data_IF_242839410177
#
_entry.id   IF_242839410177
#
_cell.length_a   1.000
_cell.length_b   1.000
_cell.length_c   1.000
_cell.angle_alpha   90.00
_cell.angle_beta   90.00
_cell.angle_gamma   90.00
#
_symmetry.space_group_name_H-M   'P 1'
#
loop_
_entity.id
_entity.type
_entity.pdbx_description
1 polymer ?
#
# COMPACT_ATOMS: atom_id res chain seq x y z
N UNK A 1 1.90 -11.96 -34.50
CA UNK A 1 1.96 -12.44 -33.05
C UNK A 1 1.00 -12.94 -32.51
N UNK A 2 1.01 -14.57 -32.25
CA UNK A 2 -0.21 -15.19 -31.88
C UNK A 2 -0.57 -14.36 -30.57
N UNK A 3 -1.97 -14.89 -29.98
CA UNK A 3 -2.30 -14.05 -28.69
C UNK A 3 -1.52 -14.61 -27.60
N UNK A 4 -0.96 -15.88 -27.60
CA UNK A 4 -0.22 -17.00 -26.88
C UNK A 4 0.64 -15.67 -26.68
N UNK A 5 1.77 -15.36 -27.31
CA UNK A 5 3.10 -14.57 -27.46
C UNK A 5 2.47 -13.25 -26.30
N UNK A 6 1.89 -12.44 -26.66
CA UNK A 6 1.21 -11.13 -26.24
C UNK A 6 0.79 -11.09 -24.43
N UNK A 7 0.20 -12.65 -24.27
CA UNK A 7 -0.24 -13.05 -23.02
C UNK A 7 1.06 -13.37 -21.73
N UNK A 8 2.14 -14.11 -22.59
CA UNK A 8 3.32 -14.07 -21.67
C UNK A 8 4.34 -13.02 -22.29
N UNK A 9 4.15 -11.72 -23.08
CA UNK A 9 4.84 -10.51 -23.19
C UNK A 9 4.48 -10.17 -21.56
N UNK A 10 3.50 -9.65 -21.89
CA UNK A 10 2.65 -9.39 -20.69
C UNK A 10 2.54 -9.37 -19.40
N UNK A 11 3.15 -10.64 -19.22
CA UNK A 11 3.59 -11.20 -18.19
C UNK A 11 4.89 -10.92 -17.37
N UNK A 12 6.08 -11.36 -18.54
CA UNK A 12 7.11 -10.69 -17.95
C UNK A 12 7.29 -9.19 -18.00
N UNK A 13 6.50 -8.80 -18.82
CA UNK A 13 6.50 -6.98 -18.63
C UNK A 13 6.17 -6.59 -16.61
N UNK A 14 5.22 -7.22 -16.27
CA UNK A 14 5.05 -7.29 -15.09
C UNK A 14 5.48 -7.88 -14.14
N UNK A 15 6.22 -8.77 -14.19
CA UNK A 15 7.07 -9.57 -13.43
C UNK A 15 8.67 -8.90 -13.18
N UNK A 16 8.73 -8.12 -14.16
CA UNK A 16 10.45 -7.31 -14.20
C UNK A 16 10.19 -5.71 -13.94
N UNK A 17 9.31 -5.30 -14.01
CA UNK A 17 8.62 -3.68 -13.67
C UNK A 17 8.61 -3.86 -11.91
N UNK A 18 7.86 -4.98 -11.05
CA UNK A 18 7.43 -4.58 -9.90
C UNK A 18 9.21 -4.77 -9.52
N UNK A 19 8.82 -3.82 -8.16
CA UNK A 19 10.31 -3.84 -7.15
C UNK A 19 10.70 -5.10 -6.23
N UNK A 20 11.49 -5.98 -6.75
CA UNK A 20 11.27 -7.18 -5.83
C UNK A 20 12.26 -7.11 -4.38
N UNK A 21 13.31 -6.44 -4.64
CA UNK A 21 14.78 -5.98 -3.63
C UNK A 21 14.87 -4.50 -3.53
N UNK A 22 14.41 -3.52 -4.72
CA UNK A 22 14.91 -2.07 -4.51
C UNK A 22 14.02 -1.34 -3.45
N UNK A 23 14.92 -0.66 -2.22
CA UNK A 23 13.77 -0.15 -1.42
C UNK A 23 14.51 1.59 -1.79
N UNK A 24 13.88 2.22 -0.63
CA UNK A 24 14.04 3.58 -0.83
C UNK A 24 14.81 3.73 1.06
N UNK A 25 15.67 4.62 1.08
CA UNK A 25 16.70 4.99 2.34
C UNK A 25 15.83 5.59 3.26
N UNK A 26 15.19 4.52 4.97
CA UNK A 26 14.20 5.13 5.84
C UNK A 26 14.94 6.29 6.23
N UNK A 27 14.39 7.15 6.85
CA UNK A 27 14.93 8.31 7.82
C UNK A 27 14.37 7.73 9.22
N UNK A 28 14.78 7.71 10.22
CA UNK A 28 14.02 7.04 11.78
C UNK A 28 14.23 8.51 12.71
N UNK A 29 14.85 9.65 12.21
CA UNK A 29 14.65 10.67 13.09
C UNK A 29 13.24 11.07 13.47
N UNK A 30 13.15 11.35 14.51
CA UNK A 30 11.50 11.50 15.38
C UNK A 30 11.67 13.49 14.97
N UNK A 31 12.57 13.75 15.54
CA UNK A 31 12.66 15.46 15.51
C UNK A 31 12.53 15.69 13.94
N UNK A 32 13.19 15.30 13.36
CA UNK A 32 12.62 15.66 11.92
C UNK A 32 11.71 15.76 11.62
N UNK A 33 10.96 13.98 12.04
CA UNK A 33 9.26 14.03 11.33
C UNK A 33 8.23 14.40 12.60
N UNK A 34 8.48 15.46 13.53
CA UNK A 34 7.51 16.43 14.32
C UNK A 34 7.76 17.43 13.52
N UNK A 35 9.35 18.32 12.88
CA UNK A 35 9.26 19.19 12.39
C UNK A 35 8.79 19.22 10.90
N UNK A 36 8.52 18.37 10.10
CA UNK A 36 7.63 18.19 9.19
C UNK A 36 6.67 18.20 9.18
N UNK A 37 5.82 17.71 10.26
CA UNK A 37 4.12 17.26 10.33
C UNK A 37 3.85 18.76 10.83
N UNK A 38 4.82 19.57 11.47
CA UNK A 38 4.40 20.97 12.08
C UNK A 38 4.50 22.06 11.00
N UNK A 39 5.42 21.96 9.90
CA UNK A 39 4.96 22.57 9.00
C UNK A 39 4.21 22.61 8.01
N UNK A 40 4.00 21.40 7.99
CA UNK A 40 3.04 21.29 7.17
C UNK A 40 1.49 21.22 6.88
N UNK A 41 1.14 21.14 8.60
CA UNK A 41 0.04 20.71 8.77
C UNK A 41 -0.29 22.07 9.93
N UNK A 42 -1.48 22.90 10.28
CA UNK A 42 -1.46 23.45 11.33
C UNK A 42 -2.42 23.42 12.12
N UNK A 43 -2.37 23.53 13.54
CA UNK A 43 -3.11 22.14 14.82
C UNK A 43 -2.62 20.75 14.34
N UNK A 44 -4.25 20.53 15.00
CA UNK A 44 -4.38 18.25 14.92
C UNK A 44 -2.92 18.31 15.97
N UNK A 45 -2.86 18.79 16.98
CA UNK A 45 -1.36 18.51 17.82
C UNK A 45 -2.00 16.73 18.47
N UNK A 46 -2.76 16.65 18.79
CA UNK A 46 -3.27 15.08 19.06
C UNK A 46 -2.92 14.14 18.31
N UNK A 47 -3.41 14.08 16.96
CA UNK A 47 -3.19 13.54 15.60
C UNK A 47 -1.64 13.66 15.20
N UNK A 48 -0.71 14.58 15.60
CA UNK A 48 0.49 14.40 15.04
C UNK A 48 1.18 13.80 15.97
N UNK A 49 0.82 14.18 17.55
CA UNK A 49 1.86 12.74 18.94
C UNK A 49 1.32 11.38 18.31
N UNK A 50 0.35 11.28 18.17
CA UNK A 50 -0.37 9.85 18.00
C UNK A 50 0.36 9.44 16.87
N UNK A 51 0.82 9.99 15.51
CA UNK A 51 1.50 9.92 14.46
C UNK A 51 3.12 9.67 14.72
N UNK A 52 3.70 10.30 15.48
CA UNK A 52 5.31 10.74 15.91
C UNK A 52 5.38 9.09 16.95
N UNK A 53 4.39 8.95 18.26
CA UNK A 53 4.33 8.05 18.87
C UNK A 53 4.45 6.59 18.46
N UNK A 54 3.67 6.49 16.97
CA UNK A 54 3.69 5.51 16.12
C UNK A 54 5.39 5.12 15.54
N UNK A 55 5.51 5.69 15.19
CA UNK A 55 7.07 6.04 13.99
C UNK A 55 7.83 5.97 15.81
N UNK A 56 8.01 6.42 16.38
CA UNK A 56 8.95 6.29 17.56
C UNK A 56 8.90 4.37 17.67
N UNK A 57 7.83 4.00 17.63
CA UNK A 57 7.48 2.33 18.25
C UNK A 57 8.54 1.77 16.65
N UNK A 58 8.20 2.08 15.21
CA UNK A 58 8.42 1.41 14.57
C UNK A 58 9.92 1.69 14.46
N UNK A 59 10.71 2.94 14.82
CA UNK A 59 12.02 2.87 14.89
C UNK A 59 12.95 1.55 15.90
N UNK A 60 11.79 1.26 16.51
CA UNK A 60 12.47 0.40 17.70
C UNK A 60 12.41 -1.31 17.21
N UNK A 61 11.08 -1.45 16.44
CA UNK A 61 11.29 -2.95 15.79
C UNK A 61 11.36 -3.22 14.42
N UNK A 62 12.65 -4.05 13.99
CA UNK A 62 12.87 -4.00 13.09
C UNK A 62 12.08 -4.81 11.83
N UNK A 63 11.02 -4.98 12.56
CA UNK A 63 10.28 -5.23 11.37
C UNK A 63 8.93 -4.48 11.53
N UNK A 64 7.89 -3.89 10.28
CA UNK A 64 6.94 -3.51 10.35
C UNK A 64 5.53 -4.34 11.28
N UNK A 65 6.02 -4.53 12.60
CA UNK A 65 4.80 -5.61 13.14
C UNK A 65 4.10 -4.74 14.25
N UNK A 66 3.09 -4.07 14.18
CA UNK A 66 2.27 -3.07 14.61
C UNK A 66 0.99 -2.96 13.80
N UNK A 67 -0.11 -2.15 14.46
CA UNK A 67 -1.37 -1.84 14.48
C UNK A 67 -1.13 -1.04 13.12
N UNK A 68 -1.90 -0.67 11.73
CA UNK A 68 -2.01 -0.34 10.66
C UNK A 68 -2.54 1.19 11.41
N UNK A 69 -2.13 2.07 11.11
CA UNK A 69 -2.59 3.63 11.17
C UNK A 69 -4.12 3.95 10.44
N UNK A 70 -4.92 4.70 11.32
CA UNK A 70 -5.92 4.61 10.58
C UNK A 70 -6.28 6.36 11.23
N UNK A 71 -6.99 6.75 9.81
CA UNK A 71 -7.09 8.43 9.72
C UNK A 71 -9.02 8.25 9.53
N UNK A 72 -9.37 8.41 10.37
CA UNK A 72 -10.41 8.99 10.67
C UNK A 72 -11.41 10.58 10.84
N UNK A 73 -11.89 10.68 9.72
CA UNK A 73 -12.66 12.70 9.62
C UNK A 73 -13.22 12.56 8.63
N UNK A 74 -14.13 13.69 8.73
CA UNK A 74 -14.48 14.19 7.62
C UNK A 74 -13.96 14.29 5.70
N UNK A 75 -14.67 14.37 5.10
CA UNK A 75 -13.49 15.04 3.80
C UNK A 75 -12.95 16.34 3.79
N UNK A 76 -12.27 16.54 3.04
CA UNK A 76 -11.28 17.56 3.09
C UNK A 76 -10.91 17.74 4.26
N UNK A 77 -10.15 17.50 5.17
CA UNK A 77 -9.35 17.67 6.82
C UNK A 77 -8.22 17.40 6.55
N UNK A 78 -7.66 17.09 4.94
CA UNK A 78 -6.16 16.65 4.65
C UNK A 78 -5.43 15.20 5.25
N UNK A 79 -6.76 14.18 4.93
CA UNK A 79 -6.00 12.78 5.67
C UNK A 79 -4.99 12.29 4.51
N UNK A 80 -5.42 12.82 3.26
CA UNK A 80 -3.83 12.50 2.14
C UNK A 80 -2.76 12.95 2.28
N UNK A 81 -3.04 14.35 2.80
CA UNK A 81 -1.78 15.25 2.72
C UNK A 81 -1.56 14.81 4.10
N UNK A 82 -1.63 14.10 5.01
CA UNK A 82 -0.92 13.71 6.34
C UNK A 82 -0.23 12.61 5.78
N UNK A 83 -0.98 11.45 5.25
CA UNK A 83 -0.27 10.68 4.45
C UNK A 83 1.45 10.76 3.59
N UNK A 84 0.53 11.74 2.97
CA UNK A 84 2.27 12.40 2.29
C UNK A 84 3.22 12.70 3.23
N UNK A 85 2.88 13.55 4.42
CA UNK A 85 3.82 14.34 4.83
C UNK A 85 4.62 13.34 5.95
N UNK A 86 4.04 11.60 6.45
CA UNK A 86 4.16 10.73 7.56
C UNK A 86 5.26 10.31 5.84
N UNK A 87 5.20 9.70 4.58
CA UNK A 87 5.89 9.64 3.75
C UNK A 87 6.97 10.36 3.71
N UNK A 88 7.13 11.71 3.67
CA UNK A 88 8.41 12.90 3.21
C UNK A 88 8.81 12.47 4.78
N UNK A 89 8.50 12.47 5.78
CA UNK A 89 9.34 12.02 7.16
C UNK A 89 9.85 11.16 7.64
N UNK A 90 9.70 10.10 6.68
CA UNK A 90 10.53 8.99 6.79
C UNK A 90 11.11 8.22 5.46
N UNK A 91 11.03 9.60 4.83
CA UNK A 91 11.80 9.39 3.41
C UNK A 91 11.14 7.60 2.52
N UNK A 92 10.03 7.39 2.96
CA UNK A 92 9.30 6.61 2.22
C UNK A 92 9.24 7.24 0.67
N UNK A 93 9.14 6.64 -0.08
CA UNK A 93 7.95 6.63 -1.45
C UNK A 93 6.71 6.60 -1.33
N UNK A 94 5.87 7.79 -1.90
CA UNK A 94 4.37 8.00 -1.15
C UNK A 94 3.38 7.24 -2.66
N UNK A 95 2.08 6.48 -2.27
CA UNK A 95 1.65 5.97 -3.54
C UNK A 95 -0.14 5.87 -2.55
N UNK A 96 -1.09 6.09 -3.43
CA UNK A 96 -2.16 5.96 -2.40
C UNK A 96 -2.95 4.83 -3.97
N UNK A 97 -3.89 4.18 -3.39
CA UNK A 97 -5.16 3.62 -3.93
C UNK A 97 -6.82 4.55 -3.27
N UNK A 98 -7.60 4.52 -4.04
CA UNK A 98 -8.85 4.60 -3.39
C UNK A 98 -9.54 3.14 -3.91
N UNK A 99 -10.05 2.88 -2.81
CA UNK A 99 -10.76 1.60 -2.42
C UNK A 99 -12.61 1.70 -2.92
N UNK A 100 -12.57 3.13 -2.61
CA UNK A 100 -13.85 3.58 -3.01
C UNK A 100 -14.74 3.05 -4.22
N UNK A 101 -16.07 2.04 -3.83
CA UNK A 101 -17.01 1.32 -5.03
C UNK A 101 -16.15 0.01 -5.51
N UNK A 102 -15.00 -0.09 -4.55
CA UNK A 102 -14.20 -1.98 -4.79
C UNK A 102 -15.12 -2.26 -4.60
N UNK A 103 -15.91 -3.44 -5.25
CA UNK A 103 -16.91 -4.83 -4.98
C UNK A 103 -16.32 -5.92 -5.06
N UNK A 104 -15.33 -6.18 -6.23
CA UNK A 104 -14.74 -7.42 -6.70
C UNK A 104 -13.00 -7.70 -6.15
N UNK A 105 -13.06 -8.83 -5.05
CA UNK A 105 -11.55 -9.01 -4.68
C UNK A 105 -10.41 -9.09 -5.83
N UNK A 106 -10.85 -9.27 -7.18
CA UNK A 106 -9.92 -9.67 -8.22
C UNK A 106 -10.14 -8.10 -8.48
N UNK A 107 -10.22 -6.99 -7.57
CA UNK A 107 -9.72 -5.50 -8.52
C UNK A 107 -8.42 -5.61 -7.45
N UNK A 108 -8.17 -6.57 -5.99
CA UNK A 108 -7.13 -6.10 -5.08
C UNK A 108 -5.83 -7.41 -5.34
N UNK A 109 -6.29 -8.53 -5.54
CA UNK A 109 -5.70 -9.67 -6.23
C UNK A 109 -5.40 -9.62 -7.70
N UNK A 110 -5.52 -9.04 -8.35
CA UNK A 110 -5.75 -9.65 -9.74
C UNK A 110 -6.66 -10.41 -10.44
N UNK A 111 -6.90 -10.53 -11.58
CA UNK A 111 -7.05 -11.71 -12.27
C UNK A 111 -6.52 -12.83 -13.01
N UNK A 112 -6.72 -14.35 -13.06
CA UNK A 112 -5.67 -15.13 -13.41
C UNK A 112 -5.44 -14.76 -14.69
N UNK A 113 -4.53 -15.29 -15.49
CA UNK A 113 -4.00 -15.14 -16.68
C UNK A 113 -4.63 -15.43 -17.94
N UNK A 114 -5.53 -16.46 -17.64
CA UNK A 114 -6.16 -17.50 -18.96
C UNK A 114 -7.25 -16.56 -19.30
N UNK A 115 -6.87 -15.48 -19.00
CA UNK A 115 -7.94 -13.96 -19.42
C UNK A 115 -7.33 -13.31 -20.40
N UNK A 116 -7.60 -12.59 -21.86
CA UNK A 116 -6.72 -11.64 -22.89
C UNK A 116 -7.53 -10.74 -21.90
N UNK A 117 -6.04 -10.08 -21.39
CA UNK A 117 -6.23 -8.42 -21.15
C UNK A 117 -6.00 -8.60 -19.60
N UNK A 118 -6.15 -9.45 -18.70
CA UNK A 118 -5.76 -9.81 -17.33
C UNK A 118 -4.42 -9.15 -17.17
N UNK A 119 -4.59 -8.80 -15.59
CA UNK A 119 -3.90 -7.56 -15.04
C UNK A 119 -3.72 -8.12 -13.28
N UNK A 120 -2.25 -7.43 -12.85
CA UNK A 120 -2.60 -7.34 -11.23
C UNK A 120 -3.25 -7.01 -10.56
N UNK A 121 -3.12 -7.23 -9.93
CA UNK A 121 -4.72 -6.28 -8.44
C UNK A 121 -4.02 -4.73 -8.51
N UNK A 122 -4.87 -3.74 -8.05
CA UNK A 122 -4.25 -2.73 -7.63
C UNK A 122 -2.55 -2.48 -7.10
N UNK A 123 -2.95 -3.47 -5.67
CA UNK A 123 -2.18 -3.33 -4.97
C UNK A 123 -0.52 -3.40 -5.81
N UNK A 124 0.02 -4.11 -6.61
CA UNK A 124 0.95 -4.25 -7.00
C UNK A 124 1.49 -3.27 -8.58
N UNK A 125 0.17 -3.36 -8.87
CA UNK A 125 0.09 -2.00 -9.71
C UNK A 125 0.67 -0.85 -9.03
N UNK A 126 0.52 -0.68 -8.33
CA UNK A 126 0.81 0.56 -7.46
C UNK A 126 2.47 0.46 -7.22
N UNK A 127 2.39 -0.87 -6.58
CA UNK A 127 3.87 -1.22 -6.44
C UNK A 127 4.81 -0.55 -7.82
N UNK A 128 4.65 -1.37 -8.80
CA UNK A 128 4.90 -1.17 -10.04
C UNK A 128 5.26 0.14 -10.32
N UNK A 129 4.36 0.82 -10.06
CA UNK A 129 4.40 2.42 -10.27
C UNK A 129 5.55 3.26 -9.38
N UNK A 130 5.31 2.68 -8.20
CA UNK A 130 6.31 3.15 -7.29
C UNK A 130 7.80 3.56 -7.45
N UNK A 131 7.96 2.17 -7.81
CA UNK A 131 9.00 1.24 -8.12
C UNK A 131 10.22 0.89 -6.68
N UNK A 132 9.53 0.72 -5.47
CA UNK A 132 10.27 0.67 -4.68
C UNK A 132 9.45 -0.50 -3.51
N UNK A 133 10.14 -0.88 -3.12
CA UNK A 133 9.64 -2.65 -2.32
C UNK A 133 8.83 -1.87 -1.03
N UNK A 134 9.34 -0.25 -0.29
CA UNK A 134 9.35 -0.04 1.22
C UNK A 134 8.51 1.16 0.88
N UNK A 135 7.55 1.64 0.04
CA UNK A 135 6.77 2.80 0.24
C UNK A 135 5.82 2.89 1.38
N UNK A 136 5.43 4.35 1.48
CA UNK A 136 3.79 4.57 2.43
C UNK A 136 2.84 4.12 1.56
N UNK A 137 2.18 3.28 1.83
CA UNK A 137 0.82 2.85 0.97
C UNK A 137 -0.60 3.75 1.43
N UNK A 138 -1.00 4.62 0.95
CA UNK A 138 -2.44 5.08 1.33
C UNK A 138 -3.63 4.38 0.92
N UNK A 139 -4.56 3.84 1.69
CA UNK A 139 -5.90 3.34 1.07
C UNK A 139 -6.84 4.10 2.03
N UNK A 140 -7.21 4.60 0.47
CA UNK A 140 -7.98 5.63 0.52
C UNK A 140 -9.71 5.08 0.67
N UNK A 141 -10.41 5.87 1.45
CA UNK A 141 -12.03 5.31 1.54
C UNK A 141 -12.15 3.74 1.40
N UNK A 142 -11.95 3.34 2.19
CA UNK A 142 -12.12 1.82 2.88
C UNK A 142 -13.38 1.52 3.32
N UNK A 143 -14.38 2.37 3.86
CA UNK A 143 -15.38 2.57 4.25
C UNK A 143 -16.34 2.80 3.18
N UNK A 144 -16.00 2.71 1.72
CA UNK A 144 -16.94 2.97 0.77
C UNK A 144 -16.66 1.44 0.16
N UNK A 145 -15.93 0.66 0.35
CA UNK A 145 -16.18 -0.82 -0.11
C UNK A 145 -17.18 -1.59 0.31
N UNK A 146 -17.77 -2.50 -0.74
CA UNK A 146 -18.72 -3.34 -0.83
C UNK A 146 -18.47 -4.73 -0.93
N UNK A 147 -19.43 -5.51 -0.85
CA UNK A 147 -19.59 -6.78 -1.10
C UNK A 147 -20.35 -7.03 -2.49
N UNK A 148 -20.33 -7.81 -3.50
CA UNK A 148 -21.12 -8.16 -4.39
C UNK A 148 -20.69 -9.90 -4.47
N UNK A 149 -21.74 -10.85 -5.03
CA UNK A 149 -21.85 -12.11 -5.63
C UNK A 149 -20.02 -12.60 -6.34
N UNK A 150 -19.62 -11.82 -6.51
CA UNK A 150 -17.81 -12.15 -7.07
C UNK A 150 -16.90 -11.93 -5.94
N UNK A 151 -17.31 -11.87 -4.61
CA UNK A 151 -16.10 -12.10 -3.67
C UNK A 151 -16.49 -10.50 -2.65
N UNK A 152 -15.39 -10.78 -1.57
CA UNK A 152 -15.39 -9.98 -0.48
C UNK A 152 -13.95 -9.20 -0.54
N UNK A 153 -14.20 -8.23 -1.17
CA UNK A 153 -12.84 -7.55 -1.06
C UNK A 153 -11.80 -7.03 0.58
N UNK A 154 -13.10 -7.04 1.32
CA UNK A 154 -12.33 -7.04 2.63
C UNK A 154 -11.40 -8.28 3.05
N UNK A 155 -11.59 -9.46 2.70
CA UNK A 155 -10.78 -11.01 2.95
C UNK A 155 -9.69 -10.51 2.28
N UNK A 156 -9.57 -9.98 0.95
CA UNK A 156 -8.26 -9.66 0.09
C UNK A 156 -7.23 -9.03 1.14
N UNK A 157 -7.88 -7.30 1.44
CA UNK A 157 -7.38 -6.42 2.26
C UNK A 157 -6.76 -6.92 3.85
N UNK A 158 -7.21 -7.95 4.18
CA UNK A 158 -6.82 -8.88 5.58
C UNK A 158 -5.46 -9.41 5.53
N UNK A 159 -5.44 -10.23 3.96
CA UNK A 159 -4.30 -10.84 3.58
C UNK A 159 -2.93 -9.60 3.70
N UNK A 160 -3.48 -8.41 2.98
CA UNK A 160 -2.21 -7.46 2.64
C UNK A 160 -2.57 -6.80 4.49
N UNK A 161 -3.28 -6.50 4.86
CA UNK A 161 -2.80 -5.84 6.11
C UNK A 161 -2.12 -6.17 7.09
N UNK A 162 -2.53 -7.70 7.35
CA UNK A 162 -2.44 -8.25 8.10
C UNK A 162 -0.61 -8.98 8.48
N UNK A 163 0.27 -8.59 9.42
CA UNK A 163 1.85 -8.44 9.18
C UNK A 163 2.36 -10.42 9.60
N UNK A 164 1.03 -11.24 9.62
CA UNK A 164 1.27 -12.57 9.69
C UNK A 164 1.55 -13.26 8.69
N UNK A 165 0.73 -12.78 7.62
CA UNK A 165 0.12 -12.72 6.31
C UNK A 165 1.00 -12.31 4.97
N UNK A 166 1.18 -10.91 5.25
CA UNK A 166 1.59 -10.07 4.15
C UNK A 166 2.87 -10.13 3.75
N UNK A 167 3.59 -10.93 4.16
CA UNK A 167 4.89 -11.93 3.50
C UNK A 167 4.63 -12.89 2.49
N UNK A 168 3.33 -13.21 2.49
CA UNK A 168 3.27 -14.25 1.39
C UNK A 168 1.89 -13.60 0.74
N UNK A 169 1.88 -12.60 0.35
CA UNK A 169 0.62 -12.19 -0.42
C UNK A 169 0.98 -12.51 -2.00
N UNK A 170 -0.24 -13.00 -2.33
CA UNK A 170 -0.29 -13.68 -3.90
C UNK A 170 -1.25 -13.02 -4.59
N UNK A 171 -1.02 -12.55 -5.57
CA UNK A 171 -1.59 -12.23 -6.68
C UNK A 171 -2.25 -13.22 -7.33
N UNK A 172 -3.54 -13.37 -7.82
CA UNK A 172 -3.91 -14.35 -8.86
C UNK A 172 -3.29 -14.18 -10.39
N UNK A 173 -2.82 -13.07 -10.44
CA UNK A 173 -2.56 -13.19 -12.42
C UNK A 173 -0.76 -13.34 -11.96
N UNK A 174 -0.03 -12.87 -10.97
CA UNK A 174 1.60 -13.20 -10.78
C UNK A 174 1.83 -14.54 -10.60
N UNK A 175 0.24 -15.58 -9.78
CA UNK A 175 0.74 -17.11 -8.92
C UNK A 175 2.21 -16.63 -8.03
N UNK A 176 2.62 -15.69 -8.09
CA UNK A 176 4.22 -16.14 -6.84
C UNK A 176 3.98 -15.21 -5.59
N UNK A 177 4.27 -15.48 -4.63
CA UNK A 177 4.12 -14.45 -3.43
C UNK A 177 4.83 -13.47 -3.45
N UNK A 178 4.30 -12.23 -3.10
CA UNK A 178 5.02 -11.04 -2.90
C UNK A 178 5.32 -10.27 -1.50
N UNK A 179 6.83 -10.22 -1.20
CA UNK A 179 6.62 -10.23 0.47
C UNK A 179 6.19 -8.24 0.61
N UNK A 180 4.94 -8.09 1.03
CA UNK A 180 4.22 -6.56 1.18
C UNK A 180 5.01 -6.36 2.96
N UNK A 181 5.77 -7.19 4.03
CA UNK A 181 6.26 -6.94 5.05
C UNK A 181 7.15 -5.63 4.93
N UNK A 182 8.00 -5.12 4.12
CA UNK A 182 8.14 -3.35 4.28
C UNK A 182 7.38 -2.39 4.04
N UNK A 183 6.38 -2.84 3.52
CA UNK A 183 5.26 -2.06 3.43
C UNK A 183 4.54 -0.80 4.52
N UNK A 184 4.76 0.15 4.04
CA UNK A 184 4.17 0.90 5.51
C UNK A 184 2.30 1.34 4.96
N UNK A 185 1.14 0.89 5.71
CA UNK A 185 -0.13 0.94 5.28
C UNK A 185 -0.89 1.97 6.16
N UNK A 186 -1.25 3.03 5.46
CA UNK A 186 -2.45 4.06 6.21
C UNK A 186 -3.43 3.95 5.69
#
# INVERSE_FOLDING_TARGET
MSAEASVVRGYIDWMTSIPWKKKSKIQKNIENASKVLEKDHHGLEEVKERILEYLAVQKRVSKLKGPVLCLVGPPGVGKTSLGESIAKATGRKFTRVSLGGVRDEAEIRGHRRTYIGSMPGKILQKMSKVGVKNPLFLLDEIDKMGMDYRGDPSSALLEVLDPEQNHTFNDHYLEVDYDLSDVMFV
#
